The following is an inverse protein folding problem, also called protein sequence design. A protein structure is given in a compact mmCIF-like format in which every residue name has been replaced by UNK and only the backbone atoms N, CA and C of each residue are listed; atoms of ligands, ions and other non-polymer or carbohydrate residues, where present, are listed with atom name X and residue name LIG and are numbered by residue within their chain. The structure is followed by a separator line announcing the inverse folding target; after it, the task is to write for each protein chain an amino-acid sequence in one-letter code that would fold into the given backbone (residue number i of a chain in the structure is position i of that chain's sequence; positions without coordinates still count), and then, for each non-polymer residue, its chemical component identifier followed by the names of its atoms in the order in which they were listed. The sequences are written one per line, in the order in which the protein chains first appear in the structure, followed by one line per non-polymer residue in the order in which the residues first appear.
data_IF_800286971339
#
_entry.id   IF_800286971339
#
_cell.length_a   1.000
_cell.length_b   1.000
_cell.length_c   1.000
_cell.angle_alpha   90.00
_cell.angle_beta   90.00
_cell.angle_gamma   90.00
#
_symmetry.space_group_name_H-M   'P 1'
#
loop_
_entity.id
_entity.type
_entity.pdbx_description
1 polymer ?
#
# COMPACT_ATOMS: atom_id res chain seq x y z
N UNK A 1 -5.09 -21.56 -8.29
CA UNK A 1 -5.62 -19.97 -8.26
C UNK A 1 -7.02 -19.66 -7.47
N UNK A 2 -7.88 -20.29 -7.13
CA UNK A 2 -9.44 -20.04 -6.61
C UNK A 2 -8.94 -20.00 -4.85
N UNK A 3 -8.48 -21.06 -4.77
CA UNK A 3 -7.87 -21.21 -3.35
C UNK A 3 -7.22 -19.76 -3.07
N UNK A 4 -6.10 -19.26 -3.57
CA UNK A 4 -5.17 -18.02 -3.87
C UNK A 4 -5.99 -16.66 -3.42
N UNK A 5 -7.18 -16.56 -4.69
CA UNK A 5 -7.76 -15.62 -4.41
C UNK A 5 -9.09 -15.47 -3.11
N UNK A 6 -9.32 -16.57 -2.85
CA UNK A 6 -10.38 -17.09 -1.74
C UNK A 6 -9.16 -16.47 -0.65
N UNK A 7 -8.10 -16.88 0.00
CA UNK A 7 -7.61 -16.65 0.94
C UNK A 7 -6.58 -15.28 1.00
N UNK A 8 -6.81 -14.25 -0.06
CA UNK A 8 -6.84 -12.82 -0.10
C UNK A 8 -7.95 -12.44 0.26
N UNK A 9 -9.09 -12.95 -0.55
CA UNK A 9 -10.27 -12.13 -0.07
C UNK A 9 -10.61 -12.35 1.39
N UNK A 10 -10.39 -13.28 2.33
CA UNK A 10 -10.44 -13.82 3.43
C UNK A 10 -9.37 -12.45 4.44
N UNK A 11 -8.67 -12.52 3.66
CA UNK A 11 -7.58 -11.51 4.62
C UNK A 11 -7.82 -9.79 4.36
N UNK A 12 -8.79 -9.89 3.35
CA UNK A 12 -9.24 -8.16 2.72
C UNK A 12 -10.20 -8.40 3.48
N UNK A 13 -10.88 -9.35 3.45
CA UNK A 13 -11.92 -9.07 5.08
C UNK A 13 -12.06 -9.19 6.13
N UNK A 14 -11.45 -9.73 6.82
CA UNK A 14 -10.27 -9.17 8.28
C UNK A 14 -9.68 -7.83 8.28
N UNK A 15 -9.24 -7.57 7.29
CA UNK A 15 -8.40 -6.38 7.16
C UNK A 15 -9.59 -5.01 7.14
N UNK A 16 -11.01 -5.39 6.33
CA UNK A 16 -12.54 -4.68 6.41
C UNK A 16 -13.06 -4.56 8.07
N UNK A 17 -12.82 -6.01 8.54
CA UNK A 17 -13.57 -5.72 10.00
C UNK A 17 -12.69 -5.28 10.80
N UNK A 18 -11.31 -4.92 10.81
CA UNK A 18 -10.58 -4.35 11.60
C UNK A 18 -10.44 -2.91 11.64
N UNK A 19 -10.34 -2.28 10.32
CA UNK A 19 -10.99 -1.16 9.92
C UNK A 19 -11.80 -0.33 10.35
N UNK A 20 -13.06 -1.48 10.00
CA UNK A 20 -14.74 -1.24 10.86
C UNK A 20 -14.52 -0.22 12.19
N UNK A 21 -13.80 -1.85 13.14
CA UNK A 21 -14.14 -1.37 14.56
C UNK A 21 -13.00 -0.15 14.69
N UNK A 22 -11.63 -0.18 14.04
CA UNK A 22 -10.69 0.67 14.54
C UNK A 22 -10.87 2.53 13.86
N UNK A 23 -11.90 2.56 13.33
CA UNK A 23 -12.03 3.59 12.02
C UNK A 23 -11.32 4.83 11.54
N UNK A 24 -10.14 3.87 11.34
CA UNK A 24 -8.68 4.50 10.30
C UNK A 24 -9.21 4.85 9.36
N UNK A 25 -8.57 6.29 9.11
CA UNK A 25 -8.52 6.51 7.26
C UNK A 25 -7.50 5.76 6.67
N UNK A 26 -7.64 4.13 6.64
CA UNK A 26 -6.18 3.70 5.93
C UNK A 26 -7.46 2.73 5.14
N UNK A 27 -7.15 2.59 3.96
CA UNK A 27 -7.71 1.41 2.87
C UNK A 27 -7.73 -0.12 3.19
N UNK A 28 -8.73 -0.57 3.83
CA UNK A 28 -8.59 -2.18 4.18
C UNK A 28 -7.83 -3.14 3.48
N UNK A 29 -7.61 -2.78 1.80
CA UNK A 29 -6.45 -3.67 1.52
C UNK A 29 -4.97 -3.80 2.03
N UNK A 30 -4.59 -2.47 2.57
CA UNK A 30 -3.64 -2.67 2.98
C UNK A 30 -3.15 -3.23 4.48
N UNK A 31 -4.13 -2.99 5.24
CA UNK A 31 -4.65 -3.77 6.33
C UNK A 31 -4.56 -5.79 6.19
N UNK A 32 -5.15 -5.90 5.73
CA UNK A 32 -5.77 -7.58 4.79
C UNK A 32 -4.35 -7.58 4.17
N UNK A 33 -3.48 -6.99 3.38
CA UNK A 33 -1.92 -6.94 3.18
C UNK A 33 -1.05 -7.46 4.44
N UNK A 34 -0.89 -6.19 5.08
CA UNK A 34 -0.09 -6.69 6.19
C UNK A 34 -0.43 -8.16 7.33
N UNK A 35 -1.55 -8.23 7.53
CA UNK A 35 -2.23 -9.14 8.06
C UNK A 35 -1.67 -10.92 7.47
N UNK A 36 -1.64 -10.82 5.78
CA UNK A 36 -1.32 -11.81 5.12
C UNK A 36 0.01 -12.40 4.90
N UNK A 37 1.14 -10.62 4.79
CA UNK A 37 2.38 -10.65 5.36
C UNK A 37 2.95 -11.28 6.99
N UNK A 38 1.96 -10.55 7.67
CA UNK A 38 2.55 -11.17 9.04
C UNK A 38 2.31 -12.86 8.96
N UNK A 39 1.65 -12.73 8.79
CA UNK A 39 0.94 -14.79 8.52
C UNK A 39 1.91 -15.81 7.81
N UNK A 40 2.68 -14.95 6.90
CA UNK A 40 3.46 -15.56 5.86
C UNK A 40 4.67 -15.38 6.74
N UNK A 41 5.23 -14.59 7.21
CA UNK A 41 6.51 -14.35 7.85
C UNK A 41 6.69 -15.28 9.29
N UNK A 42 6.03 -15.51 9.91
CA UNK A 42 5.17 -16.24 11.35
C UNK A 42 5.39 -17.63 10.66
N UNK A 43 4.95 -17.94 9.15
CA UNK A 43 4.83 -19.30 8.84
C UNK A 43 6.22 -19.75 8.27
N UNK A 44 7.28 -19.39 8.59
CA UNK A 44 8.92 -19.27 8.11
C UNK A 44 8.81 -20.59 7.00
N UNK A 45 7.94 -20.35 6.24
CA UNK A 45 8.28 -21.55 4.66
C UNK A 45 7.77 -21.10 3.41
N UNK A 46 8.30 -21.54 2.57
CA UNK A 46 7.94 -20.60 0.55
C UNK A 46 6.78 -20.20 0.85
N UNK A 47 6.54 -19.47 0.31
CA UNK A 47 5.30 -19.29 0.15
C UNK A 47 4.27 -19.97 -1.23
N UNK A 48 3.20 -20.06 -0.61
CA UNK A 48 2.81 -21.40 -1.65
C UNK A 48 2.08 -20.61 -2.90
N UNK A 49 2.38 -21.79 -3.72
CA UNK A 49 2.33 -21.03 -5.66
C UNK A 49 0.82 -20.92 -5.83
N UNK A 50 0.14 -21.25 -5.35
CA UNK A 50 -1.80 -20.71 -5.76
C UNK A 50 -1.44 -19.44 -4.49
N UNK A 51 -0.95 -18.90 -3.75
CA UNK A 51 -1.03 -17.18 -3.27
C UNK A 51 -0.43 -16.78 -4.41
N UNK A 52 0.75 -16.48 -5.07
CA UNK A 52 1.89 -16.08 -5.97
C UNK A 52 0.97 -15.81 -6.99
N UNK A 53 0.51 -17.12 -7.53
CA UNK A 53 -0.25 -16.75 -8.85
C UNK A 53 -1.54 -15.98 -8.96
N UNK A 54 -2.20 -16.24 -7.56
CA UNK A 54 -3.52 -15.04 -7.66
C UNK A 54 -3.44 -13.54 -7.37
N UNK A 55 -2.27 -13.45 -6.13
CA UNK A 55 -1.26 -11.92 -6.35
C UNK A 55 -1.27 -11.49 -7.49
N UNK A 56 -0.11 -12.17 -8.29
CA UNK A 56 0.35 -11.79 -9.62
C UNK A 56 -1.07 -11.45 -10.68
N UNK A 57 -2.41 -12.46 -10.75
CA UNK A 57 -3.34 -11.92 -11.73
C UNK A 57 -4.06 -10.79 -11.27
N UNK A 58 -4.29 -10.29 -9.65
CA UNK A 58 -4.96 -9.09 -8.97
C UNK A 58 -3.65 -7.93 -9.55
N UNK A 59 -2.72 -8.00 -9.44
CA UNK A 59 -1.42 -7.35 -9.86
C UNK A 59 -1.33 -6.51 -10.78
N UNK A 60 -1.61 -7.74 -12.27
CA UNK A 60 -1.99 -7.57 -13.60
C UNK A 60 -2.74 -6.97 -14.05
N UNK A 61 -4.08 -7.08 -13.23
CA UNK A 61 -5.75 -6.13 -13.73
C UNK A 61 -5.55 -4.58 -12.62
N UNK A 62 -4.60 -4.58 -11.93
CA UNK A 62 -4.57 -3.28 -10.94
C UNK A 62 -4.66 -2.23 -12.39
N UNK A 63 -4.29 -2.14 -13.19
CA UNK A 63 -4.10 -0.28 -13.98
C UNK A 63 -5.54 -0.48 -14.32
N UNK A 64 -6.69 -1.47 -14.43
CA UNK A 64 -8.38 -1.67 -14.71
C UNK A 64 -8.93 -1.02 -13.71
N UNK A 65 -8.59 -1.19 -12.57
CA UNK A 65 -8.98 -0.59 -11.16
C UNK A 65 -8.68 0.74 -11.46
N UNK A 66 -7.85 1.61 -11.64
CA UNK A 66 -7.05 2.51 -11.12
C UNK A 66 -7.44 3.67 -12.21
N UNK A 67 -7.42 3.20 -13.09
CA UNK A 67 -8.14 3.96 -14.77
C UNK A 67 -9.77 4.47 -14.13
N UNK A 68 -10.61 4.00 -13.50
CA UNK A 68 -11.99 4.28 -13.20
C UNK A 68 -12.02 4.93 -12.08
N UNK A 69 -10.79 5.05 -10.74
CA UNK A 69 -11.01 5.67 -9.59
C UNK A 69 -10.21 7.33 -10.36
N UNK A 70 -9.19 7.07 -11.20
CA UNK A 70 -8.51 8.48 -11.41
C UNK A 70 -9.36 9.33 -12.42
N UNK A 71 -10.11 8.25 -13.59
CA UNK A 71 -10.96 9.52 -14.21
C UNK A 71 -12.52 9.89 -13.31
N UNK A 72 -12.60 8.85 -12.42
CA UNK A 72 -13.78 9.85 -11.32
C UNK A 72 -13.18 11.25 -10.63
N UNK A 73 -12.41 10.96 -10.75
CA UNK A 73 -11.49 12.41 -9.70
C UNK A 73 -11.44 13.44 -10.57
N UNK A 74 -11.38 13.44 -11.97
CA UNK A 74 -11.34 14.51 -13.26
C UNK A 74 -12.82 15.08 -13.06
N UNK A 75 -13.90 14.29 -12.98
CA UNK A 75 -15.08 14.58 -12.91
C UNK A 75 -15.38 15.60 -12.01
N UNK A 76 -15.08 15.64 -10.69
CA UNK A 76 -15.04 16.56 -9.95
C UNK A 76 -14.19 17.81 -9.99
N UNK A 77 -13.43 17.62 -11.44
CA UNK A 77 -12.28 19.05 -11.53
C UNK A 77 -13.21 19.79 -12.62
N UNK A 78 -13.83 19.28 -13.20
CA UNK A 78 -14.71 20.03 -14.30
C UNK A 78 -15.80 20.86 -14.12
N UNK A 79 -16.44 20.71 -12.53
CA UNK A 79 -17.33 21.46 -12.55
C UNK A 79 -16.76 23.12 -11.87
N UNK A 80 -15.38 22.80 -11.31
CA UNK A 80 -14.78 24.14 -10.50
C UNK A 80 -13.11 24.48 -11.08
N UNK A 81 -13.09 25.52 -11.59
CA UNK A 81 -11.65 25.82 -12.38
C UNK A 81 -10.83 26.29 -10.94
N UNK A 82 -11.12 27.03 -9.96
CA UNK A 82 -10.68 26.94 -8.45
C UNK A 82 -9.78 25.95 -8.15
N UNK A 83 -10.51 24.55 -8.27
CA UNK A 83 -9.97 23.54 -7.80
C UNK A 83 -8.54 23.11 -8.44
N UNK A 84 -8.31 23.16 -9.37
CA UNK A 84 -7.26 22.93 -10.20
C UNK A 84 -5.43 23.68 -9.37
N UNK A 85 -5.99 24.98 -8.76
CA UNK A 85 -4.98 25.17 -7.84
C UNK A 85 -4.45 24.99 -6.93
N UNK A 86 -5.48 24.61 -6.07
CA UNK A 86 -5.55 23.83 -4.65
C UNK A 86 -4.80 22.26 -5.29
N UNK A 87 -5.11 21.38 -5.80
CA UNK A 87 -4.66 20.23 -6.45
C UNK A 87 -3.01 20.23 -6.92
N UNK A 88 -2.82 21.26 -8.09
CA UNK A 88 -1.56 21.20 -8.03
C UNK A 88 -0.75 21.42 -6.66
N UNK A 89 -0.97 22.91 -5.87
CA UNK A 89 -0.33 22.68 -4.79
C UNK A 89 -0.20 21.99 -3.85
N UNK A 90 -1.40 21.08 -3.16
CA UNK A 90 -1.42 19.61 -2.70
C UNK A 90 -0.79 18.99 -3.31
N UNK A 91 -0.57 18.40 -4.38
CA UNK A 91 0.36 17.54 -5.25
C UNK A 91 2.08 18.00 -4.64
N UNK A 92 2.24 19.01 -5.35
CA UNK A 92 3.81 19.86 -5.13
C UNK A 92 4.06 19.67 -3.89
N UNK A 93 3.27 19.73 -2.56
CA UNK A 93 3.77 19.72 -1.34
C UNK A 93 3.75 18.10 -0.96
N UNK A 94 2.33 17.43 -1.14
CA UNK A 94 2.66 16.14 -0.65
C UNK A 94 3.83 15.57 -1.83
N UNK A 95 4.42 15.79 -2.58
CA UNK A 95 5.62 15.30 -3.31
C UNK A 95 6.71 15.50 -2.36
N UNK A 96 6.64 17.02 -2.02
CA UNK A 96 8.28 17.20 -1.30
C UNK A 96 7.95 16.97 -0.32
N UNK A 97 6.58 16.74 0.94
CA UNK A 97 6.75 16.12 2.32
C UNK A 97 7.18 14.43 2.34
N UNK A 98 6.77 13.68 1.00
CA UNK A 98 7.31 12.29 0.90
C UNK A 98 8.45 11.70 0.62
N UNK A 99 8.63 12.81 -0.18
CA UNK A 99 10.57 12.61 -0.83
C UNK A 99 11.35 13.17 0.80
N UNK A 100 11.09 14.11 1.26
CA UNK A 100 11.50 15.08 2.59
C UNK A 100 11.77 13.65 3.89
N UNK A 101 10.52 13.33 4.06
CA UNK A 101 9.96 12.48 5.06
C UNK A 101 10.78 10.35 4.70
N UNK A 102 10.45 10.63 3.42
CA UNK A 102 11.17 9.01 2.84
C UNK A 102 13.18 9.13 3.07
N UNK A 103 13.31 10.19 3.27
CA UNK A 103 15.17 10.53 3.11
C UNK A 103 15.27 10.76 4.80
N UNK A 104 14.77 11.18 5.87
CA UNK A 104 14.50 10.65 7.28
C UNK A 104 14.45 9.39 7.29
N UNK A 105 13.71 8.80 7.10
CA UNK A 105 13.17 7.43 7.46
C UNK A 105 14.80 6.47 6.94
N UNK A 106 15.18 6.77 5.63
CA UNK A 106 15.93 6.67 4.90
C UNK A 106 17.67 6.43 5.84
N UNK A 107 17.68 7.77 6.51
CA UNK A 107 18.46 7.84 7.20
C UNK A 107 18.43 7.60 8.41
N UNK A 108 17.44 7.04 9.14
CA UNK A 108 17.68 6.60 10.57
C UNK A 108 17.95 5.34 10.55
N UNK A 109 17.25 4.29 9.46
CA UNK A 109 17.01 3.48 9.36
C UNK A 109 18.68 2.56 9.09
N UNK A 110 19.10 3.32 7.61
CA UNK A 110 20.24 2.50 7.06
C UNK A 110 21.62 3.13 7.65
N UNK A 111 21.43 4.35 8.15
CA UNK A 111 22.98 4.82 9.07
C UNK A 111 22.86 4.17 10.72
N UNK A 112 21.72 3.12 10.84
CA UNK A 112 22.19 2.57 11.90
C UNK A 112 22.56 1.62 11.71
N UNK A 113 22.35 1.03 10.62
CA UNK A 113 22.73 -0.36 10.02
C UNK A 113 24.15 -0.41 9.27
N UNK A 114 24.71 0.58 9.27
CA UNK A 114 26.35 0.97 8.42
C UNK A 114 26.85 0.76 10.12
N UNK A 115 26.44 1.89 11.10
CA UNK A 115 27.04 2.24 12.60
C UNK A 115 27.35 0.42 13.20
N UNK A 116 26.36 -0.53 12.99
CA UNK A 116 26.58 -2.35 13.31
C UNK A 116 27.26 -2.94 12.37
N UNK A 117 27.52 -2.62 11.31
CA UNK A 117 28.48 -3.73 10.41
C UNK A 117 30.14 -2.99 10.63
N UNK A 118 30.51 -2.01 10.70
CA UNK A 118 31.39 -1.35 11.34
C UNK A 118 32.18 -1.50 12.73
N UNK A 119 31.05 -2.01 13.74
CA UNK A 119 31.65 -2.01 14.90
C UNK A 119 32.06 -3.51 15.07
N UNK A 120 31.85 -4.69 14.07
CA UNK A 120 32.12 -6.12 13.94
C UNK A 120 33.14 -6.05 12.88
N UNK A 121 34.05 -5.45 12.30
CA UNK A 121 34.99 -5.52 11.60
C UNK A 121 36.09 -4.48 12.75
#
# INVERSE_FOLDING_TARGET
MLKGIFVLLMFQGIGEYTTYLTKMPIPSSVIGMLLLFLTLLMRNNPIPSYIESSSNLVIRFLYLFLIPSCVGCLFLIRENFSIWLYLLTTIFITTLLTIFFGSLLMKYFVVRHEKKIRKNI
#
